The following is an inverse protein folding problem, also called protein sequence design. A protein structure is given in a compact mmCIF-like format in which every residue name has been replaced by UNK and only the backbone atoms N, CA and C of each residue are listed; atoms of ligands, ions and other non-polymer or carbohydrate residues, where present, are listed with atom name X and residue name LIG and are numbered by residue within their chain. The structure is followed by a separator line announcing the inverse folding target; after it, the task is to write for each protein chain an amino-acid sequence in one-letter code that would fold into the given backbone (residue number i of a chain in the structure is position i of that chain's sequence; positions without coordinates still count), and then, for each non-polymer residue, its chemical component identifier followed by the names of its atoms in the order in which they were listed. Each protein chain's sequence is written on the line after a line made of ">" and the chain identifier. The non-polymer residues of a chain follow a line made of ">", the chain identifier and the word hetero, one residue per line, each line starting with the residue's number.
data_IF_133517834047
#
_entry.id   IF_133517834047
#
_cell.length_a   1.000
_cell.length_b   1.000
_cell.length_c   1.000
_cell.angle_alpha   90.00
_cell.angle_beta   90.00
_cell.angle_gamma   90.00
#
_symmetry.space_group_name_H-M   'P 1'
#
loop_
_entity.id
_entity.type
_entity.pdbx_description
1 polymer ?
#
# COMPACT_ATOMS: atom_id res chain seq x y z
N UNK A 1 19.99 -12.23 -31.52
CA UNK A 1 21.62 -11.94 -30.93
C UNK A 1 21.77 -10.69 -31.21
N UNK A 2 21.48 -9.83 -32.50
CA UNK A 2 22.22 -8.71 -32.76
C UNK A 2 21.42 -7.62 -31.85
N UNK A 3 19.69 -7.71 -32.07
CA UNK A 3 18.94 -6.72 -31.11
C UNK A 3 19.31 -7.16 -29.52
N UNK A 4 19.63 -7.83 -28.79
CA UNK A 4 19.82 -7.68 -27.78
C UNK A 4 21.28 -6.91 -27.20
N UNK A 5 22.25 -7.47 -28.36
CA UNK A 5 23.60 -6.81 -27.81
C UNK A 5 23.54 -5.42 -28.73
N UNK A 6 22.56 -5.15 -29.23
CA UNK A 6 22.48 -3.24 -29.13
C UNK A 6 21.91 -2.79 -27.73
N UNK A 7 20.98 -3.50 -27.55
CA UNK A 7 20.12 -3.35 -26.24
C UNK A 7 21.09 -2.87 -25.16
N UNK A 8 22.25 -3.89 -25.08
CA UNK A 8 22.86 -4.09 -24.17
C UNK A 8 22.25 -4.93 -23.28
N UNK A 9 21.22 -6.00 -23.62
CA UNK A 9 21.06 -7.01 -22.74
C UNK A 9 21.65 -7.97 -22.86
N UNK A 10 22.00 -8.84 -21.73
CA UNK A 10 22.31 -10.41 -21.61
C UNK A 10 21.37 -10.97 -21.23
N UNK A 11 21.09 -12.47 -21.63
CA UNK A 11 20.54 -13.25 -21.38
C UNK A 11 20.89 -14.44 -20.49
N UNK A 12 20.50 -14.78 -19.28
CA UNK A 12 21.53 -16.38 -18.58
C UNK A 12 21.12 -17.15 -19.83
N UNK A 13 21.97 -18.14 -19.57
CA UNK A 13 21.92 -19.77 -20.31
C UNK A 13 20.14 -20.25 -20.17
N UNK A 14 19.61 -20.39 -18.88
CA UNK A 14 18.30 -20.56 -18.89
C UNK A 14 17.05 -19.81 -19.63
N UNK A 15 17.22 -18.49 -19.52
CA UNK A 15 16.66 -17.76 -20.62
C UNK A 15 16.26 -17.54 -22.24
N UNK A 16 17.92 -17.72 -22.42
CA UNK A 16 18.49 -18.15 -23.80
C UNK A 16 17.95 -19.48 -24.91
N UNK A 17 17.82 -20.40 -23.49
CA UNK A 17 16.80 -21.69 -23.92
C UNK A 17 15.43 -21.60 -23.72
N UNK A 18 15.29 -21.07 -22.93
CA UNK A 18 13.91 -21.03 -23.10
C UNK A 18 12.93 -20.29 -24.33
N UNK A 19 13.86 -19.20 -24.36
CA UNK A 19 13.72 -18.43 -25.75
C UNK A 19 13.47 -19.10 -26.83
N UNK A 20 14.86 -19.64 -27.09
CA UNK A 20 14.84 -20.37 -28.16
C UNK A 20 14.12 -21.78 -28.33
N UNK A 21 13.70 -22.36 -27.19
CA UNK A 21 12.35 -23.95 -27.15
C UNK A 21 11.36 -23.01 -27.62
N UNK A 22 10.81 -22.29 -26.80
CA UNK A 22 9.73 -21.58 -27.36
C UNK A 22 9.60 -20.96 -29.03
N UNK A 23 10.78 -20.12 -29.21
CA UNK A 23 10.52 -19.39 -30.70
C UNK A 23 10.71 -20.89 -31.56
N UNK A 24 11.29 -22.02 -31.66
CA UNK A 24 11.49 -23.27 -32.69
C UNK A 24 9.97 -23.62 -32.20
N UNK A 25 9.40 -23.87 -31.21
CA UNK A 25 8.38 -24.98 -31.02
C UNK A 25 7.25 -24.20 -31.65
N UNK A 26 6.80 -22.89 -31.31
CA UNK A 26 5.84 -22.05 -32.22
C UNK A 26 5.73 -20.98 -33.22
N UNK A 27 6.89 -20.72 -33.54
CA UNK A 27 7.25 -19.97 -34.73
C UNK A 27 8.06 -20.39 -36.07
N UNK A 28 8.83 -21.23 -35.82
CA UNK A 28 9.54 -21.56 -36.85
C UNK A 28 9.10 -22.26 -37.95
N UNK A 29 7.83 -22.64 -38.03
CA UNK A 29 7.26 -22.69 -39.46
C UNK A 29 6.44 -21.10 -40.10
N UNK A 30 6.43 -20.25 -38.79
CA UNK A 30 5.74 -19.12 -39.50
C UNK A 30 6.83 -18.24 -40.22
N UNK A 31 8.35 -18.42 -39.99
CA UNK A 31 9.39 -17.82 -40.50
C UNK A 31 9.32 -18.45 -41.84
N UNK A 32 8.59 -18.29 -42.91
CA UNK A 32 8.58 -18.24 -44.56
C UNK A 32 9.62 -17.97 -45.43
N UNK A 33 9.66 -16.51 -44.86
CA UNK A 33 10.83 -15.55 -46.27
C UNK A 33 11.81 -14.82 -45.04
N UNK A 34 12.90 -14.64 -45.37
CA UNK A 34 14.06 -13.44 -45.38
C UNK A 34 13.80 -12.46 -44.86
N UNK A 35 12.31 -11.55 -45.44
CA UNK A 35 12.03 -10.31 -45.41
C UNK A 35 11.24 -10.66 -43.78
N UNK A 36 10.10 -11.77 -43.54
CA UNK A 36 9.78 -11.75 -42.22
C UNK A 36 10.60 -12.09 -41.01
N UNK A 37 11.59 -12.40 -41.17
CA UNK A 37 12.95 -12.91 -40.16
C UNK A 37 13.45 -11.25 -39.74
N UNK A 38 13.96 -10.69 -41.01
CA UNK A 38 13.94 -9.47 -41.14
C UNK A 38 13.26 -8.51 -40.38
N UNK A 39 12.32 -8.46 -40.55
CA UNK A 39 11.06 -7.52 -40.06
C UNK A 39 10.85 -7.69 -38.54
N UNK A 40 11.66 -8.59 -37.89
CA UNK A 40 10.84 -9.64 -36.76
C UNK A 40 12.42 -8.99 -35.93
N UNK A 41 13.61 -8.98 -37.03
CA UNK A 41 14.57 -8.41 -36.12
C UNK A 41 14.48 -6.89 -35.94
N UNK A 42 13.97 -6.75 -36.98
CA UNK A 42 13.98 -4.89 -36.88
C UNK A 42 13.12 -4.44 -35.82
N UNK A 43 12.08 -4.85 -35.47
CA UNK A 43 10.88 -4.81 -34.57
C UNK A 43 12.26 -5.14 -32.92
N UNK A 44 12.79 -6.09 -32.89
CA UNK A 44 13.58 -6.02 -31.77
C UNK A 44 14.55 -5.48 -31.53
N UNK A 45 15.05 -4.87 -32.86
CA UNK A 45 16.34 -3.58 -32.32
C UNK A 45 15.08 -2.38 -31.90
N UNK A 46 14.24 -2.12 -32.62
CA UNK A 46 13.45 -0.99 -31.35
C UNK A 46 13.04 -1.47 -30.12
N UNK A 47 12.51 -2.38 -29.82
CA UNK A 47 11.35 -2.58 -28.50
C UNK A 47 12.18 -2.81 -27.61
N UNK A 48 13.12 -3.68 -27.79
CA UNK A 48 14.09 -4.02 -26.77
C UNK A 48 14.93 -2.83 -26.15
N UNK A 49 15.65 -1.69 -26.69
CA UNK A 49 15.95 -0.59 -26.18
C UNK A 49 15.47 0.08 -24.72
N UNK A 50 13.66 0.34 -25.50
CA UNK A 50 12.97 0.98 -25.21
C UNK A 50 12.37 0.56 -23.84
N UNK A 51 12.56 -0.78 -23.91
CA UNK A 51 11.57 -1.56 -22.79
C UNK A 51 12.50 -2.24 -21.92
N UNK A 52 13.72 -1.78 -21.80
CA UNK A 52 15.19 -2.21 -21.14
C UNK A 52 14.53 -2.33 -19.75
N UNK A 53 14.89 -3.19 -18.53
CA UNK A 53 14.54 -3.44 -17.43
C UNK A 53 13.10 -3.03 -16.90
N UNK A 54 11.97 -2.49 -18.18
CA UNK A 54 10.58 -2.92 -17.51
C UNK A 54 10.00 -3.75 -18.23
N UNK A 55 10.55 -4.57 -18.56
CA UNK A 55 9.70 -5.78 -18.98
C UNK A 55 10.62 -7.22 -19.06
N UNK A 56 9.98 -8.38 -18.93
CA UNK A 56 10.30 -9.14 -19.25
C UNK A 56 10.63 -9.94 -20.96
N UNK A 57 12.19 -9.82 -20.98
CA UNK A 57 13.03 -9.56 -22.19
C UNK A 57 12.47 -10.72 -22.91
N UNK A 58 12.00 -12.33 -22.51
CA UNK A 58 11.62 -13.07 -23.16
C UNK A 58 10.55 -13.53 -23.36
N UNK A 59 9.43 -12.77 -22.98
CA UNK A 59 8.16 -12.62 -22.99
C UNK A 59 8.17 -11.75 -23.75
N UNK A 60 8.89 -10.40 -23.93
CA UNK A 60 8.75 -9.32 -24.84
C UNK A 60 9.08 -9.53 -26.14
N UNK A 61 10.27 -10.71 -26.40
CA UNK A 61 10.48 -10.93 -27.94
C UNK A 61 9.46 -12.01 -28.65
N UNK A 62 8.63 -12.58 -27.20
CA UNK A 62 7.27 -13.86 -27.74
C UNK A 62 6.37 -12.73 -28.16
N UNK A 63 6.38 -11.81 -27.39
CA UNK A 63 4.82 -10.85 -27.53
C UNK A 63 5.07 -10.57 -29.35
N UNK A 64 6.36 -10.01 -29.47
CA UNK A 64 6.79 -9.19 -30.73
C UNK A 64 7.08 -10.04 -32.02
N UNK A 65 7.37 -11.64 -31.35
CA UNK A 65 7.24 -12.74 -32.40
C UNK A 65 5.77 -12.86 -32.86
N UNK A 66 4.87 -12.56 -31.88
CA UNK A 66 2.94 -12.83 -31.98
C UNK A 66 2.65 -11.88 -33.03
N UNK A 67 3.26 -10.39 -32.63
CA UNK A 67 3.13 -9.32 -33.70
C UNK A 67 3.34 -9.38 -35.03
N UNK A 68 4.46 -10.10 -35.22
CA UNK A 68 5.08 -10.17 -37.03
C UNK A 68 4.53 -11.30 -37.18
N UNK A 69 3.94 -12.63 -36.85
CA UNK A 69 3.88 -13.82 -37.35
C UNK A 69 2.40 -14.49 -37.48
N UNK A 70 1.41 -13.51 -36.29
CA UNK A 70 -0.35 -13.82 -36.20
C UNK A 70 -0.37 -12.21 -35.57
N UNK A 71 -0.28 -11.43 -36.58
CA UNK A 71 -1.13 -9.75 -36.44
C UNK A 71 -2.41 -10.16 -35.47
N UNK A 72 -3.58 -10.27 -35.94
CA UNK A 72 -4.97 -10.84 -35.65
C UNK A 72 -5.36 -11.06 -33.90
N UNK A 73 -3.94 -12.37 -33.67
CA UNK A 73 -3.72 -12.79 -32.32
C UNK A 73 -3.32 -11.20 -31.76
N UNK A 74 -2.01 -10.70 -32.37
CA UNK A 74 -1.27 -9.76 -31.06
C UNK A 74 -2.21 -8.41 -31.43
N UNK A 75 -3.26 -8.04 -32.25
CA UNK A 75 -4.69 -6.84 -31.79
C UNK A 75 -5.66 -7.39 -30.87
N UNK A 76 -5.75 -8.65 -30.87
CA UNK A 76 -6.57 -9.26 -30.12
C UNK A 76 -6.03 -9.00 -28.45
N UNK A 77 -5.11 -9.07 -28.39
CA UNK A 77 -4.39 -9.31 -26.84
C UNK A 77 -3.71 -7.56 -26.43
N UNK A 78 -3.80 -7.12 -27.94
CA UNK A 78 -3.57 -5.36 -27.55
C UNK A 78 -4.98 -5.15 -26.78
N UNK A 79 -5.88 -4.74 -27.24
CA UNK A 79 -7.53 -4.23 -27.08
C UNK A 79 -7.65 -4.70 -25.74
N UNK A 80 -7.64 -6.04 -25.27
CA UNK A 80 -8.37 -6.95 -23.99
C UNK A 80 -7.66 -6.93 -23.73
N UNK A 81 -7.02 -5.99 -22.42
CA UNK A 81 -5.98 -6.51 -21.10
C UNK A 81 -7.15 -7.23 -20.11
N UNK A 82 -8.28 -6.52 -20.15
CA UNK A 82 -9.21 -7.41 -19.05
C UNK A 82 -9.44 -8.90 -18.83
N UNK A 83 -9.32 -9.40 -20.49
CA UNK A 83 -9.13 -10.95 -20.52
C UNK A 83 -8.26 -11.59 -20.31
N UNK A 84 -7.11 -11.21 -20.79
CA UNK A 84 -5.93 -11.47 -20.57
C UNK A 84 -4.74 -11.75 -19.28
N UNK A 85 -4.85 -10.23 -19.11
CA UNK A 85 -4.41 -10.26 -17.54
C UNK A 85 -4.64 -11.10 -16.37
N UNK A 86 -3.99 -10.96 -15.59
CA UNK A 86 -4.65 -11.61 -14.00
C UNK A 86 -4.67 -13.48 -14.36
N UNK A 87 -6.03 -13.63 -13.47
CA UNK A 87 -7.04 -14.80 -13.15
C UNK A 87 -7.95 -14.21 -13.00
N UNK A 88 -8.84 -15.49 -13.18
CA UNK A 88 -10.05 -15.63 -13.06
C UNK A 88 -10.30 -15.39 -11.69
N UNK A 89 -11.13 -14.45 -10.89
CA UNK A 89 -11.80 -14.50 -9.31
C UNK A 89 -12.33 -15.96 -9.30
N UNK A 90 -12.06 -16.29 -7.49
CA UNK A 90 -12.94 -17.77 -7.10
C UNK A 90 -13.59 -17.15 -6.33
N UNK A 91 -14.98 -16.26 -6.65
CA UNK A 91 -16.18 -16.57 -5.81
C UNK A 91 -17.12 -16.04 -7.01
N UNK A 92 -16.50 -16.19 -8.47
CA UNK A 92 -17.43 -16.16 -9.86
C UNK A 92 -17.63 -17.56 -10.00
N UNK A 93 -17.89 -18.57 -9.68
CA UNK A 93 -17.97 -20.03 -10.62
C UNK A 93 -18.84 -19.99 -11.54
N UNK A 94 -20.08 -19.85 -11.26
CA UNK A 94 -21.16 -19.54 -12.71
C UNK A 94 -21.18 -18.48 -13.72
N UNK A 95 -20.10 -17.48 -12.91
CA UNK A 95 -19.99 -16.29 -14.46
C UNK A 95 -18.42 -16.30 -15.07
N UNK A 96 -17.67 -17.46 -14.02
CA UNK A 96 -16.36 -17.52 -15.08
C UNK A 96 -16.40 -18.80 -15.99
N UNK A 97 -17.77 -19.52 -16.42
CA UNK A 97 -18.03 -20.41 -17.36
C UNK A 97 -18.30 -20.02 -18.32
N UNK A 98 -19.37 -18.57 -18.52
CA UNK A 98 -19.80 -17.83 -20.01
C UNK A 98 -18.47 -17.14 -20.31
N UNK A 99 -17.08 -16.31 -19.25
CA UNK A 99 -16.10 -15.41 -19.66
C UNK A 99 -15.13 -16.42 -20.37
N UNK A 100 -14.87 -17.71 -19.83
CA UNK A 100 -13.91 -18.78 -20.44
C UNK A 100 -14.59 -19.10 -21.74
N UNK A 101 -16.12 -19.58 -21.83
CA UNK A 101 -16.23 -19.30 -23.46
C UNK A 101 -16.22 -18.28 -24.40
N UNK A 102 -16.45 -17.45 -23.86
CA UNK A 102 -16.21 -16.14 -24.56
C UNK A 102 -14.95 -16.02 -25.41
N UNK A 103 -13.90 -16.34 -24.27
CA UNK A 103 -12.13 -16.07 -24.81
C UNK A 103 -11.74 -17.03 -25.54
N UNK A 104 -12.27 -18.34 -25.68
CA UNK A 104 -12.24 -18.95 -26.56
C UNK A 104 -12.83 -18.92 -28.40
N UNK A 105 -13.68 -18.33 -27.94
CA UNK A 105 -14.49 -17.67 -29.64
C UNK A 105 -13.96 -16.53 -29.61
N UNK A 106 -13.32 -15.78 -29.00
CA UNK A 106 -12.24 -14.45 -29.39
C UNK A 106 -11.08 -14.63 -30.15
N UNK A 107 -10.66 -16.03 -29.10
CA UNK A 107 -9.14 -16.87 -29.46
C UNK A 107 -9.54 -17.55 -31.08
N UNK A 108 -10.16 -18.07 -30.76
CA UNK A 108 -10.77 -19.00 -32.68
C UNK A 108 -10.89 -18.06 -33.27
N UNK A 109 -11.32 -17.14 -33.36
CA UNK A 109 -11.80 -15.82 -34.07
C UNK A 109 -10.55 -15.44 -34.44
N UNK A 110 -9.47 -15.06 -33.65
CA UNK A 110 -8.43 -14.48 -34.00
C UNK A 110 -7.34 -15.20 -34.98
N UNK A 111 -7.41 -16.54 -34.52
CA UNK A 111 -6.48 -17.85 -35.32
C UNK A 111 -7.03 -17.99 -36.79
N UNK A 112 -8.52 -18.23 -36.64
CA UNK A 112 -8.80 -18.53 -38.07
C UNK A 112 -8.21 -17.30 -38.92
N UNK A 113 -8.49 -15.59 -38.30
CA UNK A 113 -7.64 -14.50 -39.77
C UNK A 113 -6.05 -15.15 -39.75
N UNK A 114 -5.59 -15.78 -39.07
CA UNK A 114 -3.84 -16.03 -39.36
C UNK A 114 -3.90 -16.99 -40.85
N UNK A 115 -3.01 -16.80 -41.71
CA UNK A 115 -2.38 -17.53 -42.27
C UNK A 115 -1.44 -17.97 -42.09
N UNK A 116 -1.19 -19.40 -42.51
CA UNK A 116 -0.37 -20.57 -42.27
C UNK A 116 -0.16 -20.66 -40.37
N UNK A 117 -1.27 -20.67 -39.90
CA UNK A 117 -1.11 -21.29 -38.09
C UNK A 117 -1.47 -22.64 -37.78
N UNK A 118 -0.89 -23.31 -37.12
CA UNK A 118 -1.12 -24.29 -36.62
C UNK A 118 -1.58 -23.62 -35.08
N UNK A 119 -2.76 -24.28 -35.09
CA UNK A 119 -4.23 -23.67 -33.92
C UNK A 119 -3.91 -24.10 -32.64
N UNK A 120 -3.48 -25.27 -32.77
CA UNK A 120 -2.97 -26.57 -31.61
C UNK A 120 -1.85 -25.65 -30.94
N UNK A 121 -1.00 -25.63 -31.59
CA UNK A 121 0.49 -24.40 -31.35
C UNK A 121 0.45 -23.17 -30.93
N UNK A 122 -0.34 -22.46 -31.27
CA UNK A 122 -0.75 -20.90 -30.87
C UNK A 122 -1.46 -21.37 -29.42
N UNK A 123 -2.59 -22.04 -29.36
CA UNK A 123 -3.19 -22.34 -27.86
C UNK A 123 -1.89 -22.43 -27.15
N UNK A 124 -1.50 -23.51 -27.71
CA UNK A 124 -0.18 -23.90 -26.44
C UNK A 124 0.72 -22.92 -25.73
N UNK A 125 0.95 -21.92 -26.78
CA UNK A 125 1.86 -20.74 -26.48
C UNK A 125 1.11 -19.69 -26.12
N UNK A 126 0.06 -19.22 -26.03
CA UNK A 126 -0.91 -18.61 -25.29
C UNK A 126 -1.61 -18.81 -23.81
N UNK A 127 -1.56 -20.29 -24.15
CA UNK A 127 -1.62 -21.23 -22.21
C UNK A 127 -0.43 -20.89 -21.57
N UNK A 128 0.64 -20.87 -21.91
CA UNK A 128 2.44 -21.17 -21.62
C UNK A 128 2.01 -19.22 -21.22
N UNK A 129 1.87 -18.25 -22.16
CA UNK A 129 1.70 -16.92 -21.38
C UNK A 129 0.96 -16.48 -20.44
N UNK A 130 -0.51 -16.56 -20.79
CA UNK A 130 -1.80 -16.10 -19.70
C UNK A 130 -2.32 -17.25 -19.14
N UNK A 131 -2.37 -17.13 -18.17
CA UNK A 131 -3.15 -18.18 -16.97
C UNK A 131 -4.81 -17.86 -17.31
N UNK A 132 -5.18 -16.96 -17.50
CA UNK A 132 -6.85 -16.86 -18.10
C UNK A 132 -6.85 -18.14 -19.02
N UNK A 133 -6.22 -17.96 -20.43
CA UNK A 133 -6.09 -18.88 -21.41
C UNK A 133 -5.69 -19.80 -20.86
N UNK A 134 -4.61 -20.38 -19.36
CA UNK A 134 -4.86 -21.65 -19.93
C UNK A 134 -5.96 -21.94 -18.89
N UNK A 135 -6.69 -21.43 -18.00
CA UNK A 135 -8.03 -22.17 -17.40
C UNK A 135 -8.79 -22.22 -17.98
N UNK A 136 -8.96 -21.87 -19.15
CA UNK A 136 -10.23 -21.96 -20.69
C UNK A 136 -9.98 -22.97 -20.84
N UNK A 137 -8.91 -23.94 -20.87
CA UNK A 137 -8.54 -25.38 -21.61
C UNK A 137 -7.99 -26.43 -20.63
N UNK A 138 -8.11 -25.80 -19.37
CA UNK A 138 -7.34 -26.48 -18.03
C UNK A 138 -8.20 -26.22 -17.09
N UNK A 139 -8.41 -27.06 -16.19
CA UNK A 139 -9.49 -27.03 -15.18
C UNK A 139 -8.41 -26.39 -13.68
N UNK A 140 -7.67 -25.54 -14.20
CA UNK A 140 -6.24 -24.94 -13.18
C UNK A 140 -6.80 -23.54 -12.89
N UNK A 141 -6.70 -22.99 -11.60
CA UNK A 141 -6.65 -21.85 -10.87
C UNK A 141 -5.50 -21.78 -10.54
N UNK A 142 -5.15 -19.99 -10.26
CA UNK A 142 -3.89 -19.41 -9.75
C UNK A 142 -4.24 -18.93 -8.42
N UNK A 143 -3.68 -18.94 -7.28
CA UNK A 143 -3.99 -18.13 -6.04
C UNK A 143 -3.43 -16.96 -6.70
N UNK A 144 -3.79 -15.84 -5.06
CA UNK A 144 -2.99 -14.56 -5.15
C UNK A 144 -1.58 -14.40 -5.02
N UNK A 145 -0.72 -14.94 -4.61
CA UNK A 145 0.29 -15.64 -4.35
C UNK A 145 1.29 -15.45 -5.63
N UNK A 146 0.55 -15.67 -6.96
CA UNK A 146 1.32 -15.61 -8.08
C UNK A 146 0.90 -14.48 -8.57
N UNK A 147 0.26 -13.31 -7.93
CA UNK A 147 0.39 -12.01 -8.80
C UNK A 147 1.65 -11.34 -8.36
N UNK A 148 2.10 -11.39 -7.15
CA UNK A 148 3.52 -10.92 -7.38
C UNK A 148 4.99 -11.82 -7.27
N UNK A 149 4.81 -12.77 -7.63
CA UNK A 149 5.48 -13.68 -8.40
C UNK A 149 6.05 -13.17 -9.92
N UNK A 150 4.32 -12.77 -10.54
CA UNK A 150 4.32 -12.33 -11.67
C UNK A 150 5.01 -10.32 -11.82
N UNK A 151 4.57 -9.86 -10.97
CA UNK A 151 4.95 -8.57 -11.00
C UNK A 151 6.66 -8.24 -10.76
N UNK A 152 7.33 -8.89 -9.81
CA UNK A 152 8.37 -9.45 -9.61
C UNK A 152 9.41 -9.51 -10.72
N UNK A 153 8.67 -10.54 -11.65
CA UNK A 153 9.66 -10.79 -12.93
C UNK A 153 8.63 -9.74 -14.21
N UNK A 154 8.09 -9.21 -14.29
CA UNK A 154 7.75 -8.21 -14.86
C UNK A 154 6.60 -8.98 -16.14
N UNK A 155 6.33 -10.29 -16.05
CA UNK A 155 5.54 -10.84 -16.94
C UNK A 155 4.65 -10.57 -17.58
N UNK A 156 3.70 -10.19 -18.65
CA UNK A 156 2.83 -9.41 -19.52
C UNK A 156 1.68 -9.73 -18.53
N UNK A 157 1.23 -11.16 -18.00
CA UNK A 157 0.10 -11.63 -17.62
C UNK A 157 0.12 -10.32 -16.13
N UNK A 158 0.93 -10.03 -15.77
CA UNK A 158 0.53 -8.68 -14.19
C UNK A 158 0.11 -7.77 -15.05
N UNK A 159 -1.59 -7.34 -14.49
CA UNK A 159 -1.88 -6.52 -14.58
C UNK A 159 -1.11 -5.00 -14.70
N UNK A 160 -0.23 -4.84 -13.97
CA UNK A 160 0.60 -3.62 -13.91
C UNK A 160 1.73 -3.65 -14.78
N UNK A 161 2.09 -4.75 -15.99
CA UNK A 161 2.95 -4.84 -16.42
C UNK A 161 2.42 -5.43 -18.01
N UNK A 162 1.11 -5.24 -18.12
CA UNK A 162 0.54 -5.63 -19.15
C UNK A 162 1.03 -4.98 -20.30
N UNK A 163 0.49 -3.58 -20.14
CA UNK A 163 0.14 -2.33 -21.15
C UNK A 163 1.68 -2.05 -21.66
N UNK A 164 2.79 -2.51 -20.80
CA UNK A 164 3.86 -2.31 -21.73
C UNK A 164 4.40 -2.87 -22.43
N UNK A 165 3.70 -3.66 -22.47
CA UNK A 165 4.30 -4.53 -23.76
C UNK A 165 3.75 -4.39 -25.19
N UNK A 166 2.89 -3.81 -24.97
CA UNK A 166 1.63 -3.19 -25.90
C UNK A 166 1.75 -1.77 -26.28
N UNK A 167 2.46 -1.10 -25.59
CA UNK A 167 2.17 0.70 -25.39
C UNK A 167 3.68 1.22 -26.02
N UNK A 168 4.75 0.09 -25.69
CA UNK A 168 6.11 0.71 -25.64
C UNK A 168 6.43 2.11 -24.53
N UNK A 169 6.12 2.28 -23.67
CA UNK A 169 5.72 3.37 -23.30
C UNK A 169 5.47 3.04 -21.74
N UNK A 170 5.90 3.55 -20.35
CA UNK A 170 5.38 3.21 -19.52
C UNK A 170 3.88 4.61 -18.69
N UNK A 171 3.06 4.38 -18.46
CA UNK A 171 2.18 4.98 -18.19
C UNK A 171 2.33 5.94 -17.42
N UNK A 172 2.07 7.72 -17.78
CA UNK A 172 2.45 8.61 -16.64
C UNK A 172 1.84 8.18 -15.22
N UNK A 173 0.70 7.54 -15.00
CA UNK A 173 -0.04 7.17 -13.59
C UNK A 173 1.33 5.46 -13.00
N UNK A 174 2.52 5.67 -14.11
CA UNK A 174 3.23 4.18 -13.03
C UNK A 174 4.67 4.90 -12.98
N UNK A 175 5.32 4.20 -11.80
CA UNK A 175 7.14 4.60 -11.93
C UNK A 175 7.73 3.29 -12.71
N UNK A 176 8.57 3.79 -13.19
CA UNK A 176 9.56 3.08 -14.00
C UNK A 176 10.47 1.85 -13.09
N UNK A 177 10.34 0.95 -13.32
CA UNK A 177 11.61 -0.32 -12.55
C UNK A 177 12.94 0.20 -12.57
N UNK A 178 13.45 0.90 -13.51
CA UNK A 178 14.69 1.86 -13.80
C UNK A 178 14.96 2.64 -12.35
N UNK A 179 13.80 3.47 -11.92
CA UNK A 179 13.65 4.13 -11.27
C UNK A 179 13.53 3.54 -9.73
N UNK A 180 12.85 2.53 -9.63
CA UNK A 180 12.94 1.84 -8.80
C UNK A 180 14.29 1.27 -8.06
N UNK A 181 14.97 0.59 -9.24
CA UNK A 181 16.57 -0.03 -9.06
C UNK A 181 17.43 1.04 -8.78
N UNK A 182 17.50 2.41 -9.46
CA UNK A 182 18.00 3.42 -9.04
C UNK A 182 18.25 4.01 -7.61
N UNK A 183 16.60 3.88 -7.12
CA UNK A 183 16.64 4.11 -5.38
C UNK A 183 17.25 3.21 -4.46
N UNK A 184 17.02 1.97 -5.02
CA UNK A 184 17.58 0.55 -4.42
C UNK A 184 18.70 0.95 -4.17
N UNK A 185 19.84 1.51 -5.32
CA UNK A 185 21.15 1.78 -5.60
C UNK A 185 21.74 3.11 -4.71
N UNK A 186 21.00 3.99 -4.72
CA UNK A 186 21.13 4.82 -4.05
C UNK A 186 21.28 4.27 -2.30
N UNK A 187 20.01 3.82 -1.69
CA UNK A 187 20.10 3.17 -0.46
C UNK A 187 21.05 2.04 -0.55
N UNK A 188 21.95 1.60 -0.80
CA UNK A 188 22.82 0.37 -1.22
C UNK A 188 24.43 1.19 -0.79
N UNK A 189 23.95 2.58 -1.55
CA UNK A 189 25.65 3.52 -0.83
C UNK A 189 25.53 4.87 -0.12
N UNK A 190 23.85 4.85 0.28
CA UNK A 190 23.80 5.85 1.47
C UNK A 190 23.77 5.56 2.96
N UNK A 191 24.99 5.14 3.49
CA UNK A 191 25.34 4.46 4.56
C UNK A 191 25.72 5.40 5.93
N UNK A 192 26.40 6.82 5.74
CA UNK A 192 27.03 7.34 6.72
C UNK A 192 26.27 8.70 6.80
N UNK A 193 25.75 8.36 8.68
CA UNK A 193 24.77 9.46 8.82
C UNK A 193 23.88 9.94 8.28
N UNK A 194 23.25 9.01 7.49
CA UNK A 194 21.74 9.39 6.50
C UNK A 194 21.60 10.94 6.37
N UNK A 195 22.67 11.36 5.81
CA UNK A 195 22.17 12.93 5.42
C UNK A 195 21.10 13.18 4.61
N UNK A 196 20.18 13.86 5.31
CA UNK A 196 18.86 13.96 5.03
C UNK A 196 18.98 14.92 2.81
N UNK A 197 20.03 15.59 3.13
CA UNK A 197 20.10 16.38 1.91
C UNK A 197 20.29 15.32 0.93
N UNK A 198 20.66 13.84 0.99
CA UNK A 198 21.65 13.10 0.10
C UNK A 198 20.42 12.19 0.29
N UNK A 199 19.11 12.16 0.74
CA UNK A 199 18.07 10.79 0.85
C UNK A 199 17.84 10.58 -0.34
N UNK A 200 18.03 9.21 -1.01
CA UNK A 200 17.62 8.45 -2.22
C UNK A 200 16.14 8.98 -2.70
N UNK A 201 14.96 8.95 -1.60
CA UNK A 201 13.71 9.59 -2.24
C UNK A 201 13.56 10.99 -2.92
N UNK A 202 14.68 11.67 -2.33
CA UNK A 202 14.37 13.58 -2.81
C UNK A 202 14.14 13.53 -4.05
N UNK A 203 14.59 12.98 -5.25
CA UNK A 203 14.13 13.51 -6.73
C UNK A 203 13.24 12.51 -6.85
N UNK A 204 12.55 11.31 -5.95
CA UNK A 204 11.57 10.53 -6.52
C UNK A 204 10.37 10.89 -5.86
N UNK A 205 10.34 11.14 -4.91
CA UNK A 205 8.89 11.57 -4.11
C UNK A 205 8.31 12.35 -3.72
N UNK A 206 7.07 12.51 -4.69
CA UNK A 206 6.10 14.21 -4.04
C UNK A 206 5.20 13.16 -4.13
N UNK A 207 3.82 14.17 -3.46
CA UNK A 207 3.02 14.20 -3.02
C UNK A 207 1.81 13.40 -4.10
N UNK A 208 2.25 13.63 -4.92
CA UNK A 208 1.13 13.32 -6.25
C UNK A 208 1.70 12.02 -6.90
N UNK A 209 2.69 11.62 -6.51
CA UNK A 209 3.39 10.31 -6.85
C UNK A 209 3.16 9.07 -5.32
N UNK A 210 3.39 9.59 -4.50
CA UNK A 210 3.68 8.86 -3.04
C UNK A 210 2.95 7.62 -3.13
N UNK A 211 1.36 7.35 -3.36
CA UNK A 211 1.12 6.06 -3.23
C UNK A 211 1.87 5.08 -4.25
N UNK A 212 1.65 5.60 -5.79
CA UNK A 212 2.42 4.17 -6.96
C UNK A 212 3.96 4.04 -6.42
N UNK A 213 4.41 5.34 -6.22
CA UNK A 213 6.16 4.75 -5.41
C UNK A 213 6.14 3.84 -4.29
N UNK A 214 5.64 4.13 -3.02
CA UNK A 214 5.11 3.17 -1.87
C UNK A 214 4.86 1.88 -2.14
N UNK A 215 3.52 2.05 -2.98
CA UNK A 215 2.88 0.69 -3.57
C UNK A 215 4.30 -0.14 -4.38
N UNK A 216 4.78 0.47 -5.31
CA UNK A 216 6.21 0.03 -5.86
C UNK A 216 7.04 -0.66 -5.20
N UNK A 217 7.58 0.20 -4.10
CA UNK A 217 8.52 -0.22 -3.30
C UNK A 217 8.08 -1.20 -2.44
N UNK A 218 6.75 -1.58 -2.03
CA UNK A 218 6.43 -2.65 -1.15
C UNK A 218 6.44 -3.81 -1.83
N UNK A 219 6.36 -3.99 -3.64
CA UNK A 219 6.24 -5.04 -4.49
C UNK A 219 7.60 -5.43 -4.30
N UNK A 220 8.99 -4.88 -4.14
CA UNK A 220 10.36 -5.03 -4.31
C UNK A 220 11.42 -4.90 -2.91
N UNK A 221 10.35 -5.18 -2.11
CA UNK A 221 11.10 -5.10 -0.62
C UNK A 221 11.57 -6.42 -0.20
N UNK A 222 10.49 -7.77 -0.80
CA UNK A 222 11.17 -8.99 -0.55
C UNK A 222 12.39 -9.08 -0.70
N UNK A 223 13.53 -9.86 0.27
CA UNK A 223 14.81 -10.45 0.08
C UNK A 223 15.51 -9.37 0.15
N UNK A 224 15.66 -7.85 0.20
CA UNK A 224 16.33 -6.92 0.21
C UNK A 224 17.26 -7.30 1.12
N UNK A 225 18.71 -6.52 0.67
CA UNK A 225 19.98 -7.08 2.12
C UNK A 225 19.40 -5.91 3.49
N UNK A 226 20.13 -6.34 4.16
CA UNK A 226 20.39 -5.88 5.80
C UNK A 226 20.33 -4.38 5.23
N UNK A 227 20.88 -3.95 4.81
CA UNK A 227 21.18 -2.51 4.51
C UNK A 227 20.61 -1.79 3.70
N UNK A 228 20.18 -2.51 2.81
CA UNK A 228 19.08 -1.60 1.75
C UNK A 228 18.16 -1.26 2.21
N UNK A 229 17.41 -2.62 3.48
CA UNK A 229 16.54 -2.33 3.70
C UNK A 229 16.71 -1.41 5.33
N UNK A 230 17.49 -1.57 5.65
CA UNK A 230 17.55 0.13 6.77
C UNK A 230 17.67 1.16 5.94
N UNK A 231 18.59 1.51 5.05
CA UNK A 231 18.69 3.03 4.22
C UNK A 231 17.41 3.06 3.83
N UNK A 232 16.38 2.17 2.85
CA UNK A 232 14.96 2.55 2.53
C UNK A 232 14.23 3.11 3.69
N UNK A 233 14.40 2.07 4.73
CA UNK A 233 13.36 2.73 5.95
C UNK A 233 13.52 3.70 6.92
N UNK A 234 15.19 4.26 6.49
CA UNK A 234 15.04 5.06 7.29
C UNK A 234 15.06 6.81 6.21
N UNK A 235 14.96 6.49 5.02
CA UNK A 235 15.03 7.35 3.47
C UNK A 235 13.13 7.64 3.59
N UNK A 236 12.44 6.64 3.76
CA UNK A 236 11.25 6.78 4.14
C UNK A 236 10.25 7.40 5.68
N UNK A 237 11.17 7.52 6.34
CA UNK A 237 10.99 7.75 7.87
C UNK A 237 11.24 9.48 7.63
N UNK A 238 12.42 9.75 7.29
CA UNK A 238 12.93 11.13 6.72
C UNK A 238 11.71 12.12 6.08
N UNK A 239 11.12 10.64 5.37
CA UNK A 239 10.21 11.31 4.24
C UNK A 239 9.09 11.45 4.68
N UNK A 240 8.21 11.37 5.96
CA UNK A 240 7.02 10.93 6.36
C UNK A 240 6.12 11.83 6.44
N UNK A 241 6.99 13.15 6.60
CA UNK A 241 5.98 14.33 6.31
C UNK A 241 5.44 14.48 4.75
N UNK A 242 5.97 13.98 3.90
CA UNK A 242 5.43 13.95 2.47
C UNK A 242 4.48 13.26 2.12
N UNK A 243 4.61 12.02 3.17
CA UNK A 243 3.32 10.92 2.72
C UNK A 243 2.31 11.50 2.88
N UNK A 244 1.12 11.82 2.25
CA UNK A 244 0.24 11.86 2.67
C UNK A 244 -1.04 11.34 3.26
N UNK A 245 -1.43 11.72 3.71
CA UNK A 245 -3.12 10.90 4.62
C UNK A 245 -4.51 11.67 4.00
N UNK A 246 -4.99 10.70 3.56
CA UNK A 246 -6.53 10.93 3.17
C UNK A 246 -7.27 10.17 3.64
N UNK A 247 -8.78 10.91 4.01
CA UNK A 247 -9.78 9.97 4.77
C UNK A 247 -9.98 9.12 3.49
N UNK A 248 -10.26 8.06 3.99
CA UNK A 248 -10.68 6.87 3.04
C UNK A 248 -11.18 5.51 4.24
N UNK A 249 -12.11 4.93 3.64
CA UNK A 249 -13.24 3.93 4.05
C UNK A 249 -12.34 2.94 4.60
N UNK A 250 -11.16 2.17 4.30
CA UNK A 250 -10.20 1.83 4.60
C UNK A 250 -8.41 2.32 4.53
N UNK A 251 -8.18 2.52 5.82
CA UNK A 251 -7.05 3.72 6.19
C UNK A 251 -5.80 3.17 5.56
N UNK A 252 -5.60 1.90 5.13
CA UNK A 252 -4.31 0.52 4.79
C UNK A 252 -3.99 1.08 3.61
N UNK A 253 -4.57 1.72 2.39
CA UNK A 253 -4.59 2.79 1.46
C UNK A 253 -3.83 3.74 1.28
N UNK A 254 -3.86 4.25 2.19
CA UNK A 254 -3.08 5.45 2.40
C UNK A 254 -1.19 5.43 2.12
N UNK A 255 -0.97 6.33 1.56
CA UNK A 255 0.67 6.71 1.77
C UNK A 255 1.38 6.83 2.80
N UNK A 256 1.06 6.99 3.74
CA UNK A 256 1.79 7.42 4.91
C UNK A 256 1.49 5.54 5.68
N UNK A 257 0.18 4.89 5.60
CA UNK A 257 -0.29 3.76 6.19
C UNK A 257 0.87 2.43 5.43
N UNK A 258 0.77 3.16 4.14
CA UNK A 258 1.75 2.12 3.29
C UNK A 258 3.61 2.09 3.11
N UNK A 259 3.41 3.37 3.73
CA UNK A 259 4.69 3.72 3.99
C UNK A 259 5.16 2.70 5.25
N UNK A 260 4.18 3.23 6.35
CA UNK A 260 4.94 1.91 7.88
C UNK A 260 4.74 0.91 7.43
N UNK A 261 3.59 0.30 6.66
CA UNK A 261 3.45 -1.14 6.85
C UNK A 261 4.62 -1.61 5.78
N UNK A 262 5.53 -1.01 4.41
CA UNK A 262 6.92 -1.29 4.00
C UNK A 262 8.18 -1.09 4.90
N UNK A 263 8.01 0.11 5.93
CA UNK A 263 9.26 0.22 7.06
C UNK A 263 9.23 -1.25 7.62
N UNK A 264 7.62 -1.56 8.15
CA UNK A 264 7.43 -3.22 9.06
C UNK A 264 7.96 -4.55 8.43
N UNK A 265 7.64 -4.21 6.77
CA UNK A 265 8.08 -5.37 6.14
C UNK A 265 9.97 -5.55 5.65
N UNK A 266 10.77 -4.35 5.80
CA UNK A 266 11.85 -4.12 5.22
C UNK A 266 12.38 -4.66 6.65
N UNK A 267 11.82 -4.27 7.76
CA UNK A 267 13.06 -4.88 9.19
C UNK A 267 12.78 -6.30 9.21
N UNK A 268 11.73 -6.65 8.97
CA UNK A 268 11.98 -8.37 8.92
C UNK A 268 12.88 -8.98 7.88
N UNK A 269 13.46 -8.31 7.19
CA UNK A 269 14.89 -8.61 6.07
C UNK A 269 15.89 -8.51 7.26
N UNK A 270 15.70 -8.02 8.19
CA UNK A 270 17.05 -7.97 9.25
C UNK A 270 16.95 -9.07 10.07
N UNK A 271 18.13 -9.25 10.34
CA UNK A 271 18.07 -10.49 11.80
C UNK A 271 17.79 -9.93 13.17
N UNK A 272 16.93 -11.11 13.58
CA UNK A 272 16.01 -11.02 14.90
C UNK A 272 16.72 -10.21 15.94
N UNK A 273 17.96 -10.21 16.35
CA UNK A 273 18.33 -9.94 17.56
C UNK A 273 18.82 -8.35 17.13
N UNK A 274 18.68 -7.33 16.07
CA UNK A 274 19.32 -6.52 15.41
C UNK A 274 18.23 -5.50 15.04
N UNK A 275 16.88 -6.66 15.24
CA UNK A 275 15.64 -5.28 14.45
C UNK A 275 15.65 -4.49 15.94
N UNK A 276 15.52 -4.64 16.98
CA UNK A 276 15.44 -3.87 18.20
C UNK A 276 16.08 -2.59 17.72
N UNK A 277 17.41 -2.40 17.67
CA UNK A 277 18.65 -1.60 17.67
C UNK A 277 17.81 -0.61 16.43
N UNK A 278 17.72 -1.22 15.14
CA UNK A 278 17.47 -0.85 13.76
C UNK A 278 15.94 -0.04 13.75
N UNK A 279 14.84 -0.44 14.61
CA UNK A 279 13.68 0.25 14.27
C UNK A 279 14.11 1.42 15.44
N UNK A 280 15.05 1.34 16.61
CA UNK A 280 15.15 3.11 17.04
C UNK A 280 15.57 3.73 16.19
N UNK A 281 16.85 3.68 15.36
CA UNK A 281 17.28 4.23 14.37
C UNK A 281 16.64 4.69 13.72
N UNK A 282 15.13 4.24 12.88
CA UNK A 282 14.73 4.00 11.90
C UNK A 282 13.70 5.56 12.40
N UNK A 283 13.10 5.28 13.74
CA UNK A 283 12.42 6.24 14.52
C UNK A 283 12.50 7.19 15.12
N UNK A 284 14.17 8.06 15.13
CA UNK A 284 15.01 8.78 15.18
C UNK A 284 14.85 10.08 14.07
N UNK A 285 14.98 8.79 13.32
CA UNK A 285 14.81 9.71 11.60
C UNK A 285 13.70 9.72 10.80
N UNK A 286 12.62 9.86 11.65
CA UNK A 286 11.09 10.32 11.45
C UNK A 286 11.03 11.53 11.62
N UNK A 287 10.30 12.27 10.67
CA UNK A 287 9.78 13.70 10.89
C UNK A 287 8.42 14.22 11.04
N UNK A 288 7.52 13.62 10.97
CA UNK A 288 6.45 13.31 10.98
C UNK A 288 6.13 12.51 12.59
N UNK A 289 6.08 13.00 13.46
CA UNK A 289 5.46 12.08 14.89
C UNK A 289 4.15 11.11 14.65
N UNK A 290 3.91 11.61 14.00
CA UNK A 290 2.18 10.81 13.82
C UNK A 290 2.49 9.64 13.59
N UNK A 291 2.90 9.78 12.02
CA UNK A 291 3.48 8.39 11.29
C UNK A 291 4.20 7.61 12.49
N UNK A 292 5.01 7.71 13.79
CA UNK A 292 5.57 6.52 14.72
C UNK A 292 4.85 5.90 14.92
N UNK A 293 3.03 6.36 15.47
CA UNK A 293 2.46 5.61 15.87
C UNK A 293 1.35 4.43 15.05
N UNK A 294 1.51 4.86 13.43
CA UNK A 294 1.42 4.45 12.33
C UNK A 294 2.15 2.92 12.33
N UNK A 295 3.53 3.47 12.68
CA UNK A 295 4.49 2.12 11.85
C UNK A 295 4.05 1.56 13.92
N UNK A 296 4.25 1.70 14.90
CA UNK A 296 3.73 0.50 15.90
C UNK A 296 2.77 -0.19 15.93
N UNK A 297 1.79 0.41 14.99
CA UNK A 297 0.48 -0.50 14.72
C UNK A 297 0.40 -1.76 14.01
N UNK A 298 1.34 -1.61 12.70
CA UNK A 298 2.12 -2.45 12.11
C UNK A 298 3.64 -3.06 12.49
N UNK A 299 4.08 -3.12 13.44
CA UNK A 299 4.86 -3.87 14.02
C UNK A 299 4.78 -4.89 15.25
N UNK A 300 3.13 -4.92 15.44
CA UNK A 300 2.76 -5.55 16.25
C UNK A 300 1.32 -6.02 15.66
N UNK A 301 2.07 -7.45 15.27
CA UNK A 301 0.84 -8.34 13.56
C UNK A 301 -0.46 -8.91 15.02
N UNK A 302 -1.37 -8.45 14.88
CA UNK A 302 -2.52 -9.18 15.40
C UNK A 302 -2.81 -10.53 14.60
N UNK A 303 -2.66 -11.75 14.77
CA UNK A 303 -2.92 -13.30 14.95
C UNK A 303 -3.38 -13.34 15.70
N UNK A 304 -5.07 -13.65 16.39
CA UNK A 304 -5.38 -14.33 17.44
C UNK A 304 -5.51 -15.77 17.36
N UNK A 305 -5.21 -16.48 16.66
CA UNK A 305 -4.82 -17.68 16.05
C UNK A 305 -3.26 -18.34 16.26
N UNK A 306 -2.26 -17.33 16.31
CA UNK A 306 -0.97 -17.70 15.82
C UNK A 306 -0.21 -16.73 16.57
N UNK A 307 -0.76 -16.19 17.73
CA UNK A 307 0.13 -15.31 17.93
C UNK A 307 1.62 -14.91 18.00
N UNK A 308 2.57 -16.43 18.14
CA UNK A 308 4.06 -16.55 18.30
C UNK A 308 4.29 -16.52 16.96
N UNK A 309 4.30 -17.11 16.07
CA UNK A 309 5.00 -17.47 14.42
C UNK A 309 4.97 -15.73 13.69
N UNK A 310 4.02 -14.74 13.72
CA UNK A 310 4.38 -13.72 12.67
C UNK A 310 4.39 -12.33 13.40
N UNK A 311 4.89 -12.30 14.65
CA UNK A 311 5.16 -10.51 15.31
C UNK A 311 6.26 -10.62 14.57
N UNK A 312 6.51 -9.17 14.19
CA UNK A 312 7.96 -8.64 13.83
C UNK A 312 8.66 -8.61 15.50
N UNK A 313 7.87 -8.58 16.40
CA UNK A 313 8.70 -8.28 17.38
C UNK A 313 7.63 -9.07 18.99
N UNK A 314 8.56 -9.19 19.79
CA UNK A 314 7.84 -10.18 20.86
C UNK A 314 7.26 -9.01 21.85
N UNK A 315 6.51 -9.10 22.64
CA UNK A 315 5.60 -8.47 23.49
C UNK A 315 6.60 -7.37 24.28
N UNK A 316 7.96 -8.29 24.78
CA UNK A 316 8.56 -7.24 25.76
C UNK A 316 9.55 -6.46 24.67
N UNK A 317 9.90 -6.74 23.44
CA UNK A 317 10.70 -5.97 22.75
C UNK A 317 9.35 -4.23 22.07
N UNK A 318 8.37 -4.80 22.36
CA UNK A 318 7.37 -3.72 22.18
C UNK A 318 7.10 -2.73 23.47
N UNK A 319 7.36 -3.40 24.11
CA UNK A 319 7.04 -3.01 25.59
C UNK A 319 8.67 -1.83 25.77
N UNK A 320 9.75 -2.51 25.53
CA UNK A 320 11.07 -1.32 25.07
C UNK A 320 10.93 -0.05 24.24
N UNK A 321 10.50 -0.54 22.97
CA UNK A 321 10.21 0.50 21.54
C UNK A 321 9.14 1.24 22.27
N UNK A 322 7.38 1.06 23.21
CA UNK A 322 6.91 2.06 23.54
C UNK A 322 7.73 2.65 24.68
N UNK A 323 8.79 2.38 25.18
CA UNK A 323 9.44 3.25 26.13
C UNK A 323 10.26 4.44 25.32
N UNK A 324 10.95 3.35 24.82
CA UNK A 324 11.59 4.35 23.80
C UNK A 324 11.25 5.93 23.07
N UNK A 325 9.95 5.24 22.72
CA UNK A 325 8.78 6.27 21.84
C UNK A 325 8.84 7.31 23.27
N UNK A 326 8.01 7.12 23.84
CA UNK A 326 7.47 7.91 25.00
C UNK A 326 9.29 9.07 25.38
N UNK A 327 10.34 8.52 25.64
CA UNK A 327 11.60 9.20 25.96
C UNK A 327 11.42 10.09 24.60
N UNK A 328 11.71 9.81 23.41
CA UNK A 328 11.66 10.73 22.24
C UNK A 328 10.16 11.91 22.32
N UNK A 329 9.36 11.36 22.29
CA UNK A 329 7.84 12.40 22.63
C UNK A 329 8.44 13.01 23.77
N UNK A 330 8.97 12.82 25.31
CA UNK A 330 9.15 13.89 26.04
C UNK A 330 10.13 15.01 25.41
N UNK A 331 11.45 14.48 25.27
CA UNK A 331 11.94 15.31 24.14
C UNK A 331 11.26 16.29 23.37
N UNK A 332 10.07 16.06 22.89
CA UNK A 332 9.50 17.10 21.90
C UNK A 332 8.64 17.54 23.04
N UNK A 333 7.76 17.11 23.68
CA UNK A 333 6.81 18.20 24.94
C UNK A 333 8.12 19.30 25.49
N UNK A 334 9.23 18.81 25.90
CA UNK A 334 10.34 19.99 26.27
C UNK A 334 10.73 21.36 25.51
N UNK A 335 10.32 20.64 24.34
CA UNK A 335 10.39 22.17 23.13
C UNK A 335 8.94 22.72 22.67
N UNK A 336 8.05 23.42 24.11
CA UNK A 336 6.78 23.49 23.83
C UNK A 336 6.04 23.40 22.79
N UNK A 337 6.34 22.00 21.86
CA UNK A 337 5.36 21.82 20.78
C UNK A 337 4.01 21.33 21.19
N UNK A 338 2.86 21.90 20.44
CA UNK A 338 1.48 21.86 20.86
C UNK A 338 1.55 20.09 19.91
N UNK A 339 1.62 18.99 20.93
CA UNK A 339 1.39 17.65 20.69
C UNK A 339 0.21 17.55 20.06
N UNK A 340 -1.08 18.13 20.18
CA UNK A 340 -2.24 17.72 19.59
C UNK A 340 -2.29 17.80 18.14
N UNK A 341 -1.58 19.12 17.96
CA UNK A 341 -1.57 19.09 16.83
C UNK A 341 -0.49 18.99 15.62
N UNK A 342 0.49 17.90 16.68
CA UNK A 342 1.64 17.34 15.95
C UNK A 342 1.21 15.43 15.45
N UNK A 343 0.38 15.07 16.27
CA UNK A 343 0.14 13.80 16.46
C UNK A 343 -1.57 13.72 16.36
N UNK A 344 -2.11 14.12 15.15
CA UNK A 344 -3.08 14.07 14.72
C UNK A 344 -4.23 13.16 14.84
N UNK A 345 -3.53 12.34 14.41
CA UNK A 345 -4.44 10.68 14.13
C UNK A 345 -4.59 9.24 15.05
N UNK A 346 -3.33 9.76 15.82
CA UNK A 346 -2.52 8.65 16.70
C UNK A 346 -2.94 8.93 18.06
N UNK A 347 -4.12 9.81 18.66
CA UNK A 347 -3.65 11.01 19.89
C UNK A 347 -3.82 9.55 20.76
N UNK A 348 -5.09 8.44 20.44
CA UNK A 348 -5.53 7.38 21.86
C UNK A 348 -4.50 6.53 21.77
N UNK A 349 -3.40 6.33 20.75
CA UNK A 349 -2.10 5.39 21.27
C UNK A 349 -1.03 6.32 22.33
N UNK A 350 -0.78 7.56 21.43
CA UNK A 350 -0.02 8.56 22.26
C UNK A 350 -0.48 8.90 23.96
N UNK A 351 -1.93 8.81 23.93
CA UNK A 351 -2.29 9.29 25.15
C UNK A 351 -2.21 7.78 26.16
N UNK A 352 -2.61 6.73 25.56
CA UNK A 352 -2.33 5.27 26.27
C UNK A 352 -0.87 5.60 27.33
N UNK A 353 -0.28 5.88 25.77
CA UNK A 353 1.27 5.28 26.64
C UNK A 353 2.12 6.61 27.19
N UNK A 354 1.80 7.69 26.71
CA UNK A 354 1.95 8.61 28.20
C UNK A 354 1.34 8.41 29.61
N UNK A 355 0.35 7.69 29.28
CA UNK A 355 -0.37 7.61 31.03
C UNK A 355 0.54 6.28 31.55
N UNK A 356 0.63 5.16 30.39
CA UNK A 356 1.09 3.88 30.84
C UNK A 356 2.72 4.00 31.45
N UNK A 357 3.37 4.70 30.75
CA UNK A 357 5.03 4.96 30.79
C UNK A 357 5.41 6.31 31.27
N UNK A 358 4.79 7.28 31.92
CA UNK A 358 5.46 8.42 32.45
C UNK A 358 4.53 8.81 34.09
N UNK A 359 3.30 8.37 33.79
CA UNK A 359 2.60 7.81 35.38
C UNK A 359 0.91 8.19 35.09
N UNK A 360 0.07 7.37 35.47
CA UNK A 360 -0.94 7.53 35.36
C UNK A 360 -1.72 8.99 35.72
N UNK A 361 -2.54 9.51 34.68
CA UNK A 361 -3.25 10.80 34.44
C UNK A 361 -2.13 11.98 33.79
N UNK A 362 -1.31 11.73 33.74
CA UNK A 362 -0.14 12.85 32.89
C UNK A 362 -0.62 13.48 31.75
N UNK A 363 -1.79 12.71 30.70
CA UNK A 363 -2.24 13.50 29.89
C UNK A 363 -3.14 14.22 30.32
N UNK A 364 -4.33 14.23 31.40
CA UNK A 364 -4.65 14.88 32.38
C UNK A 364 -4.02 16.76 32.61
N UNK A 365 -3.29 16.09 32.96
CA UNK A 365 -2.01 17.37 33.60
C UNK A 365 -1.76 18.25 32.37
N UNK A 366 -1.29 17.53 30.72
CA UNK A 366 -0.97 18.02 29.27
C UNK A 366 -2.04 18.93 29.29
N UNK A 367 -2.88 17.92 29.01
CA UNK A 367 -4.50 19.06 28.81
C UNK A 367 -5.09 19.93 29.43
N UNK A 368 -4.53 20.36 30.81
CA UNK A 368 -5.38 21.46 31.53
C UNK A 368 -4.16 22.37 31.23
N UNK A 369 -3.27 22.19 31.15
CA UNK A 369 -1.85 22.99 30.50
C UNK A 369 -2.39 23.29 28.94
N UNK A 370 -2.71 22.72 28.07
CA UNK A 370 -2.58 23.34 26.12
C UNK A 370 -4.17 23.85 26.16
N UNK A 371 -5.51 23.53 27.01
CA UNK A 371 -6.61 23.62 26.40
C UNK A 371 -7.23 25.14 26.92
N UNK A 372 -6.58 25.76 27.58
CA UNK A 372 -7.35 27.05 28.26
C UNK A 372 -7.82 27.41 27.26
N UNK A 373 -9.14 27.75 26.98
CA UNK A 373 -10.70 28.29 25.96
C UNK A 373 -10.05 27.95 24.79
N UNK A 374 -10.14 26.75 24.18
CA UNK A 374 -9.81 26.58 23.14
C UNK A 374 -10.60 25.54 22.65
N UNK A 375 -11.87 25.75 22.14
CA UNK A 375 -13.17 24.59 21.74
C UNK A 375 -12.55 24.32 19.99
N UNK A 376 -11.96 24.33 19.40
CA UNK A 376 -11.26 23.65 18.19
C UNK A 376 -10.39 22.02 19.04
N UNK A 377 -9.92 22.48 19.58
CA UNK A 377 -8.86 21.65 20.47
C UNK A 377 -9.52 20.23 20.76
N UNK A 378 -10.83 20.65 21.39
CA UNK A 378 -11.52 19.80 21.71
C UNK A 378 -12.07 18.84 20.63
N UNK A 379 -12.24 19.24 19.32
CA UNK A 379 -13.05 18.50 18.63
C UNK A 379 -11.32 17.91 17.77
N UNK A 380 -10.47 17.86 18.04
CA UNK A 380 -8.95 17.66 17.58
C UNK A 380 -8.89 16.63 18.26
N UNK A 381 -9.36 16.16 20.28
CA UNK A 381 -8.97 15.72 20.32
C UNK A 381 -10.08 14.09 20.61
N UNK A 382 -11.21 14.51 20.35
CA UNK A 382 -12.23 13.30 19.92
C UNK A 382 -12.26 13.10 18.53
N UNK A 383 -12.06 13.39 17.63
CA UNK A 383 -11.75 13.25 15.93
C UNK A 383 -10.97 11.70 15.89
N UNK A 384 -10.04 11.39 16.67
CA UNK A 384 -9.06 10.55 16.36
C UNK A 384 -9.82 9.17 17.29
N UNK A 385 -10.51 9.29 18.04
CA UNK A 385 -11.39 8.19 18.63
C UNK A 385 -12.39 7.33 17.40
N UNK A 386 -12.87 8.60 16.63
CA UNK A 386 -14.21 8.27 15.89
C UNK A 386 -13.52 7.25 14.52
N UNK A 387 -14.21 6.05 14.56
CA UNK A 387 -14.11 5.07 12.94
C UNK A 387 -14.51 6.32 11.77
N UNK A 388 -14.29 5.18 10.36
CA UNK A 388 -14.80 6.37 9.50
C UNK A 388 -16.11 5.88 8.84
N UNK A 389 -16.83 6.37 8.01
CA UNK A 389 -18.09 5.79 7.97
C UNK A 389 -18.27 6.19 5.95
N UNK A 390 -19.27 5.91 5.72
CA UNK A 390 -19.49 6.65 4.32
C UNK A 390 -21.25 6.22 3.93
N UNK A 391 -21.61 7.62 3.65
CA UNK A 391 -23.23 7.53 3.14
C UNK A 391 -23.66 8.20 4.48
N UNK A 392 -25.30 8.67 4.54
CA UNK A 392 -26.04 9.75 4.86
C UNK A 392 -25.95 10.99 3.50
N UNK A 393 -26.26 12.38 4.57
CA UNK A 393 -26.24 12.97 3.99
C UNK A 393 -24.46 13.87 3.46
N UNK A 394 -23.96 13.14 3.40
CA UNK A 394 -22.33 13.55 3.16
C UNK A 394 -21.87 12.18 2.09
N UNK A 395 -21.22 13.09 1.52
CA UNK A 395 -20.80 12.34 -0.12
C UNK A 395 -19.16 11.89 0.54
N UNK A 396 -18.38 10.91 0.62
CA UNK A 396 -17.53 10.36 0.53
C UNK A 396 -17.14 9.64 1.97
N UNK A 397 -16.13 9.53 2.30
CA UNK A 397 -15.52 9.43 3.48
C UNK A 397 -15.50 10.36 4.70
N UNK A 398 -16.23 10.13 5.96
CA UNK A 398 -15.90 10.68 6.89
C UNK A 398 -16.15 10.29 8.43
N UNK A 399 -15.76 10.82 9.50
CA UNK A 399 -15.84 10.38 11.04
C UNK A 399 -17.29 10.18 11.37
N UNK A 400 -18.06 8.99 11.62
CA UNK A 400 -18.77 8.55 12.15
C UNK A 400 -19.09 8.91 13.45
N UNK A 401 -20.70 9.05 13.87
CA UNK A 401 -20.42 9.16 15.45
C UNK A 401 -19.88 9.25 16.78
N UNK A 402 -19.88 9.72 17.64
CA UNK A 402 -18.75 9.47 18.80
C UNK A 402 -20.10 8.34 19.54
N UNK A 403 -19.57 7.09 19.41
CA UNK A 403 -20.53 5.82 20.19
C UNK A 403 -20.15 5.79 21.63
N UNK A 404 -21.06 5.19 21.87
CA UNK A 404 -20.87 5.05 23.70
C UNK A 404 -19.56 3.89 24.38
N UNK A 405 -19.15 3.41 23.36
CA UNK A 405 -17.72 2.54 23.38
C UNK A 405 -16.40 3.68 23.08
N UNK A 406 -16.43 4.47 21.98
CA UNK A 406 -15.43 5.38 21.64
C UNK A 406 -15.50 5.96 22.91
N UNK A 407 -16.71 6.84 23.07
CA UNK A 407 -16.88 7.86 24.53
C UNK A 407 -16.07 7.14 26.23
N UNK A 408 -16.33 5.77 26.08
CA UNK A 408 -15.56 4.98 26.96
C UNK A 408 -14.05 4.57 26.83
N UNK A 409 -13.51 4.58 25.47
CA UNK A 409 -12.03 4.49 25.47
C UNK A 409 -11.34 6.06 25.88
N UNK A 410 -12.14 7.10 25.21
CA UNK A 410 -11.54 8.61 25.61
C UNK A 410 -11.57 8.60 27.40
N UNK A 411 -12.64 8.18 28.18
CA UNK A 411 -12.47 8.05 29.68
C UNK A 411 -11.54 7.48 30.62
N UNK A 412 -11.47 6.14 29.81
CA UNK A 412 -10.32 5.19 30.20
C UNK A 412 -8.60 5.73 29.79
N UNK A 413 -9.12 7.25 29.29
CA UNK A 413 -7.65 7.99 29.13
C UNK A 413 -7.11 9.16 29.58
N UNK A 414 -8.54 9.93 29.61
CA UNK A 414 -8.42 11.41 29.85
C UNK A 414 -10.08 11.46 30.95
N UNK A 415 -9.40 12.46 31.89
CA UNK A 415 -10.60 12.62 32.89
C UNK A 415 -11.79 13.52 31.83
N UNK A 416 -12.89 12.86 31.62
CA UNK A 416 -14.21 13.74 31.06
C UNK A 416 -14.01 14.85 31.72
N UNK A 417 -14.44 15.67 32.78
CA UNK A 417 -14.71 16.67 33.32
C UNK A 417 -13.78 17.80 32.57
N UNK A 418 -12.70 17.55 32.71
CA UNK A 418 -11.78 18.54 31.69
C UNK A 418 -12.38 18.97 30.37
N UNK A 419 -12.93 18.02 29.64
CA UNK A 419 -13.17 18.36 28.63
C UNK A 419 -14.93 18.90 28.50
N UNK A 420 -15.73 18.73 29.78
CA UNK A 420 -16.90 19.30 29.88
C UNK A 420 -16.62 20.55 30.44
N UNK A 421 -16.23 21.06 31.23
CA UNK A 421 -15.81 21.86 32.14
C UNK A 421 -15.39 23.00 31.01
N UNK A 422 -14.88 22.72 29.76
CA UNK A 422 -14.40 23.44 28.53
C UNK A 422 -15.17 23.92 27.82
N UNK A 423 -16.43 23.06 27.87
CA UNK A 423 -17.46 23.06 26.36
C UNK A 423 -18.44 23.83 27.55
N UNK A 424 -18.85 23.84 28.68
CA UNK A 424 -19.65 24.52 29.77
C UNK A 424 -18.96 25.84 29.69
N UNK A 425 -17.72 26.30 29.60
CA UNK A 425 -17.33 27.43 29.81
C UNK A 425 -17.28 27.87 27.85
N UNK A 426 -17.53 27.67 27.44
CA UNK A 426 -17.75 28.21 25.96
C UNK A 426 -18.62 28.22 25.03
N UNK A 427 -19.66 27.19 25.87
CA UNK A 427 -20.96 27.25 24.91
C UNK A 427 -22.30 27.46 26.07
N UNK A 428 -23.34 27.95 25.45
CA UNK A 428 -24.42 27.93 26.16
C UNK A 428 -25.30 26.34 26.56
N UNK A 429 -25.86 26.04 27.35
CA UNK A 429 -26.44 24.78 27.15
C UNK A 429 -27.81 24.94 26.69
N UNK A 430 -28.10 25.80 26.26
CA UNK A 430 -29.53 25.71 25.19
C UNK A 430 -28.92 25.16 23.41
N UNK A 431 -27.52 25.46 23.41
CA UNK A 431 -27.43 25.21 21.80
C UNK A 431 -26.51 23.58 22.34
N UNK A 432 -26.22 23.44 23.52
CA UNK A 432 -25.98 21.51 23.57
C UNK A 432 -27.30 21.11 24.04
N UNK A 433 -28.45 21.33 23.97
CA UNK A 433 -29.58 20.70 24.71
C UNK A 433 -29.78 19.37 23.44
N UNK A 434 -30.05 18.24 23.76
CA UNK A 434 -31.11 17.30 22.49
C UNK A 434 -31.49 16.68 23.66
N UNK A 435 -32.61 16.18 23.24
CA UNK A 435 -33.57 15.14 23.98
C UNK A 435 -33.15 13.87 23.50
N UNK A 436 -32.70 13.80 22.03
CA UNK A 436 -32.16 12.74 21.74
C UNK A 436 -30.86 12.59 21.26
N UNK A 437 -30.56 11.68 21.21
CA UNK A 437 -28.72 11.58 20.99
C UNK A 437 -28.18 12.21 19.49
N UNK A 438 -28.17 13.57 19.44
CA UNK A 438 -27.84 14.42 18.22
C UNK A 438 -26.63 13.41 16.91
N UNK A 439 -27.47 12.88 16.35
CA UNK A 439 -26.84 12.56 15.04
C UNK A 439 -26.57 13.09 13.84
N UNK A 440 -25.28 12.72 13.33
CA UNK A 440 -24.60 13.40 12.15
C UNK A 440 -25.37 13.85 10.96
N UNK A 441 -26.33 12.80 10.57
CA UNK A 441 -27.27 12.91 9.31
C UNK A 441 -28.44 14.18 9.59
N UNK A 442 -28.78 14.19 11.22
CA UNK A 442 -29.93 15.11 11.02
C UNK A 442 -28.97 16.53 11.19
N UNK A 443 -27.73 17.02 11.33
CA UNK A 443 -27.36 17.87 11.20
C UNK A 443 -26.60 18.25 9.68
N UNK A 444 -27.34 19.29 8.91
CA UNK A 444 -27.10 19.74 7.44
C UNK A 444 -25.89 20.58 7.67
N UNK A 445 -25.21 20.96 8.76
CA UNK A 445 -24.02 21.72 8.41
C UNK A 445 -22.43 20.93 8.49
N UNK A 446 -21.84 21.05 7.58
CA UNK A 446 -20.80 20.47 7.57
C UNK A 446 -19.86 20.70 8.67
N UNK A 447 -20.34 21.03 10.03
CA UNK A 447 -19.30 21.66 11.18
C UNK A 447 -19.25 20.28 12.36
N UNK A 448 -17.99 20.36 12.45
CA UNK A 448 -17.61 19.01 13.46
C UNK A 448 -18.09 19.47 15.06
N UNK A 449 -18.72 20.27 15.01
CA UNK A 449 -19.44 20.88 16.53
C UNK A 449 -20.26 19.37 16.94
N UNK A 450 -20.79 18.84 15.92
CA UNK A 450 -21.93 17.92 16.34
C UNK A 450 -21.14 16.76 17.25
N UNK A 451 -19.58 16.53 17.70
CA UNK A 451 -19.41 15.87 18.16
C UNK A 451 -18.93 16.48 19.64
N UNK A 452 -18.68 17.65 19.22
CA UNK A 452 -18.64 18.39 21.12
C UNK A 452 -19.99 18.16 21.85
N UNK A 453 -21.47 17.92 20.87
CA UNK A 453 -23.34 17.79 21.30
C UNK A 453 -23.19 16.28 22.02
N UNK A 454 -22.14 15.15 20.68
CA UNK A 454 -22.55 14.01 21.34
C UNK A 454 -21.97 13.76 22.40
N UNK A 455 -20.65 14.06 22.56
CA UNK A 455 -19.56 14.14 23.90
C UNK A 455 -20.50 14.46 25.01
N UNK A 456 -21.79 15.97 25.20
CA UNK A 456 -21.91 16.37 26.01
C UNK A 456 -23.34 15.65 26.63
N UNK A 457 -23.93 15.04 25.35
CA UNK A 457 -25.15 14.08 25.30
C UNK A 457 -24.72 13.21 25.99
N UNK A 458 -23.45 12.70 26.01
CA UNK A 458 -23.14 10.75 26.39
C UNK A 458 -22.40 11.25 28.09
N UNK A 459 -22.01 12.62 28.56
CA UNK A 459 -22.14 12.57 30.07
C UNK A 459 -23.13 12.71 30.48
N UNK A 460 -23.77 13.67 30.25
CA UNK A 460 -25.29 13.55 31.09
C UNK A 460 -26.48 12.64 30.93
N UNK A 461 -26.13 12.07 30.01
CA UNK A 461 -27.49 10.53 29.60
C UNK A 461 -26.75 9.30 30.35
N UNK A 462 -25.25 8.95 30.28
CA UNK A 462 -24.76 7.62 30.00
C UNK A 462 -23.41 7.49 31.03
N UNK A 463 -23.17 8.69 31.58
CA UNK A 463 -21.97 8.78 32.55
C UNK A 463 -22.32 7.87 34.00
N UNK A 464 -23.55 7.74 34.10
CA UNK A 464 -23.42 6.74 35.51
C UNK A 464 -23.74 5.53 35.05
N UNK A 465 -23.96 4.90 34.14
CA UNK A 465 -23.84 3.53 33.82
C UNK A 465 -22.66 3.26 33.83
N UNK A 466 -22.65 2.15 35.35
CA UNK A 466 -21.46 1.49 36.15
C UNK A 466 -21.04 0.51 35.25
N UNK A 467 -19.67 0.69 34.93
CA UNK A 467 -19.07 -0.41 34.53
C UNK A 467 -19.17 -1.63 34.78
N UNK A 468 -20.03 -2.10 34.06
CA UNK A 468 -20.77 -3.42 33.57
C UNK A 468 -19.68 -4.48 32.99
N UNK A 469 -18.37 -4.32 32.74
CA UNK A 469 -17.31 -5.07 32.83
C UNK A 469 -16.76 -4.79 33.29
N UNK A 470 -16.27 -5.67 34.40
CA UNK A 470 -15.87 -6.10 35.38
C UNK A 470 -15.48 -7.41 34.55
N UNK A 471 -14.52 -7.71 33.67
CA UNK A 471 -13.60 -9.00 33.30
C UNK A 471 -14.44 -10.36 33.40
N UNK A 472 -14.33 -10.81 31.65
CA UNK A 472 -14.77 -12.17 31.84
C UNK A 472 -13.76 -12.98 30.63
#
# INVERSE_FOLDING_TARGET
>A
MEALKVAGIELSQNEANDYANKFTRYFSFAVTTPRKAKLYGNILLFSLPILKGEVDVVELMLIEAIRVFYQPIYDLLRINKEIFSGTFSQSGFANNSSEKEKIKQLLDKAIDLCVNVNKEKIIRLLRDIFPKVNSCYQNMYYGSEWYTIWDEKQKVRAPNYYLRYFTYSISEDDIPDVTIKEILNQCELWQENFDFNKNPLNEFLNNENAERLISKLRTRSVNLSEKISLSLSVAIAQKSNQLPYTLKLFDWFTPVIQGAILIADLVQNVKQEKRLPVIQVIIDHVTNLDFIFDLLSWLKKYDEEKPEETDVFSSSEMDELSKYVVSRIQKELSSNINIIDTVPRNLPILFRLLNEYIRPNFVNELLIEILPSKLELLISIIKPYLGIAEGGNRSGPHRSDLKFEQYKQIRKQININILIDIIEQNIEPEALFSENFPEQYDNLDDNDFIFIKQSYWLYKNRDDEKDLDEDS
#
